data_IF_629078662294
#
_entry.id   IF_629078662294
#
_cell.length_a   1.000
_cell.length_b   1.000
_cell.length_c   1.000
_cell.angle_alpha   90.00
_cell.angle_beta   90.00
_cell.angle_gamma   90.00
#
_symmetry.space_group_name_H-M   'P 1'
#
loop_
_entity.id
_entity.type
_entity.pdbx_description
1 polymer ?
#
# COMPACT_ATOMS: atom_id res chain seq x y z
N UNK A 1 15.56 12.46 24.15
CA UNK A 1 14.01 12.89 23.88
C UNK A 1 14.50 14.09 22.95
N UNK A 2 14.25 14.09 21.92
CA UNK A 2 14.70 15.23 20.86
C UNK A 2 13.18 16.04 21.20
N UNK A 3 12.90 17.46 21.25
CA UNK A 3 11.69 18.13 21.58
C UNK A 3 11.73 18.02 23.15
N UNK A 4 11.94 17.86 24.14
CA UNK A 4 11.08 17.53 25.80
C UNK A 4 10.40 18.82 25.94
N UNK A 5 10.65 20.07 25.50
CA UNK A 5 9.91 20.89 26.07
C UNK A 5 8.49 20.96 25.29
N UNK A 6 8.81 20.13 24.19
CA UNK A 6 7.21 19.97 23.32
C UNK A 6 6.00 18.63 23.98
N UNK A 7 6.80 18.17 24.94
CA UNK A 7 6.14 16.77 25.19
C UNK A 7 5.24 17.39 26.37
N UNK A 8 3.94 16.82 26.54
CA UNK A 8 3.18 16.67 27.68
C UNK A 8 3.85 16.63 29.02
N UNK A 9 3.21 17.44 30.24
CA UNK A 9 3.87 17.18 31.00
C UNK A 9 3.50 15.10 32.04
N UNK A 10 2.38 15.10 31.50
CA UNK A 10 2.25 13.48 31.45
C UNK A 10 3.00 12.81 31.36
N UNK A 11 3.80 13.00 29.79
CA UNK A 11 4.97 12.20 28.93
C UNK A 11 5.96 12.52 29.70
N UNK A 12 6.42 14.14 29.74
CA UNK A 12 7.70 14.47 30.65
C UNK A 12 7.77 13.59 32.37
N UNK A 13 6.62 13.60 33.00
CA UNK A 13 6.74 12.74 34.37
C UNK A 13 6.94 11.04 33.60
N UNK A 14 6.07 10.19 32.99
CA UNK A 14 6.44 9.46 32.67
C UNK A 14 8.12 8.75 32.32
N UNK A 15 8.59 9.58 31.26
CA UNK A 15 9.85 9.40 31.13
C UNK A 15 10.40 9.41 32.63
N UNK A 16 10.66 10.70 32.95
CA UNK A 16 11.31 11.29 34.52
C UNK A 16 11.01 9.63 35.38
N UNK A 17 9.55 8.79 35.18
CA UNK A 17 9.94 7.60 36.02
C UNK A 17 10.80 6.30 36.15
N UNK A 18 10.76 6.66 33.94
CA UNK A 18 11.44 5.60 33.41
C UNK A 18 12.71 5.96 32.93
N UNK A 19 13.61 6.78 34.32
CA UNK A 19 14.94 6.73 34.21
C UNK A 19 15.64 8.04 32.54
N UNK A 20 14.86 8.96 32.43
CA UNK A 20 14.81 10.08 31.96
C UNK A 20 15.46 10.82 32.60
N UNK A 21 16.30 11.69 32.71
CA UNK A 21 16.85 12.83 33.29
C UNK A 21 15.57 14.18 32.86
N UNK A 22 15.71 15.09 34.21
CA UNK A 22 14.90 16.21 33.56
C UNK A 22 15.57 17.05 33.01
N UNK A 23 14.53 17.76 31.87
CA UNK A 23 14.85 18.07 30.78
C UNK A 23 15.33 17.38 29.17
N UNK A 24 15.22 16.27 29.82
CA UNK A 24 15.67 15.07 28.63
C UNK A 24 17.13 14.39 28.40
N UNK A 25 16.91 13.73 27.58
CA UNK A 25 18.51 12.64 27.35
C UNK A 25 19.20 13.02 25.79
N UNK A 26 20.16 13.14 25.85
CA UNK A 26 20.72 12.63 24.53
C UNK A 26 20.78 11.60 23.95
N UNK A 27 20.03 11.57 22.64
CA UNK A 27 20.42 10.42 21.82
C UNK A 27 21.67 10.20 20.75
N UNK A 28 22.22 10.07 21.20
CA UNK A 28 23.93 9.81 19.98
C UNK A 28 23.61 9.36 18.44
N UNK A 29 22.65 8.86 17.86
CA UNK A 29 21.72 8.83 17.17
C UNK A 29 20.36 8.78 16.53
N UNK A 30 20.37 9.28 15.67
CA UNK A 30 18.63 9.16 15.16
C UNK A 30 18.09 7.57 15.07
N UNK A 31 18.74 7.03 15.15
CA UNK A 31 18.43 4.77 15.17
C UNK A 31 18.23 4.50 16.66
N UNK A 32 17.78 3.73 16.76
CA UNK A 32 17.11 3.40 18.08
C UNK A 32 17.64 1.25 17.75
N UNK A 33 18.57 0.97 18.59
CA UNK A 33 18.72 -0.36 18.19
C UNK A 33 18.03 -0.75 18.73
N UNK A 34 16.86 -1.94 18.27
CA UNK A 34 16.11 -2.80 18.18
C UNK A 34 16.28 -4.27 18.18
N UNK A 35 15.72 -4.86 19.10
CA UNK A 35 15.95 -6.59 19.12
C UNK A 35 14.54 -7.55 19.15
N UNK A 36 14.94 -7.64 17.93
CA UNK A 36 13.56 -8.65 17.97
C UNK A 36 13.51 -10.14 17.88
N UNK A 37 12.88 -10.97 18.60
CA UNK A 37 12.72 -12.43 18.77
C UNK A 37 11.65 -13.25 18.67
N UNK A 38 11.47 -14.58 18.22
CA UNK A 38 10.77 -15.51 18.52
C UNK A 38 10.00 -15.60 19.63
N UNK A 39 8.66 -15.19 20.08
CA UNK A 39 7.56 -15.62 21.08
C UNK A 39 7.20 -17.09 20.62
N UNK A 40 7.91 -17.82 21.47
CA UNK A 40 7.58 -19.49 22.09
C UNK A 40 5.56 -19.63 22.28
N UNK A 41 4.69 -18.57 23.16
CA UNK A 41 3.55 -18.48 23.62
C UNK A 41 2.52 -18.07 22.26
N UNK A 42 2.92 -17.80 21.30
CA UNK A 42 2.61 -17.51 20.37
C UNK A 42 1.24 -18.42 19.44
N UNK A 43 -0.29 -18.21 19.73
CA UNK A 43 -1.43 -18.97 19.67
C UNK A 43 -1.31 -18.93 17.66
N UNK A 44 -2.03 -19.60 16.66
CA UNK A 44 -1.88 -19.47 15.74
C UNK A 44 -2.76 -18.46 15.00
N UNK A 45 -2.76 -17.80 14.01
CA UNK A 45 -3.32 -16.62 13.36
C UNK A 45 -4.73 -17.94 13.04
N UNK A 46 -6.09 -17.33 12.88
CA UNK A 46 -7.33 -17.62 12.95
C UNK A 46 -7.91 -16.77 11.40
N UNK A 47 -8.21 -17.44 10.35
CA UNK A 47 -9.17 -16.68 9.80
C UNK A 47 -10.48 -17.34 8.95
N UNK A 48 -11.17 -15.96 8.89
CA UNK A 48 -12.24 -16.72 7.85
C UNK A 48 -12.63 -16.19 6.68
N UNK A 49 -13.01 -16.56 5.43
CA UNK A 49 -13.74 -15.68 4.59
C UNK A 49 -14.54 -16.37 3.82
N UNK A 50 -15.31 -15.41 3.22
CA UNK A 50 -16.86 -15.68 2.42
C UNK A 50 -17.02 -15.50 1.21
N UNK A 51 -17.09 -15.64 -0.15
CA UNK A 51 -17.07 -15.30 -1.42
C UNK A 51 -18.49 -15.55 -2.07
N UNK A 52 -19.54 -14.74 -2.28
CA UNK A 52 -20.48 -14.86 -3.27
C UNK A 52 -20.51 -13.88 -4.54
N UNK A 53 -20.51 -14.91 -5.54
CA UNK A 53 -20.48 -14.45 -6.59
C UNK A 53 -21.70 -14.97 -7.80
N UNK A 54 -21.54 -14.03 -8.71
CA UNK A 54 -22.61 -14.49 -10.21
C UNK A 54 -22.17 -14.22 -11.47
N UNK A 55 -21.53 -15.39 -12.25
CA UNK A 55 -21.09 -15.27 -13.52
C UNK A 55 -22.39 -15.50 -14.22
N UNK A 56 -22.56 -14.62 -15.28
CA UNK A 56 -23.55 -13.65 -16.00
C UNK A 56 -23.06 -14.05 -18.05
N UNK A 57 -23.65 -15.34 -18.47
CA UNK A 57 -23.27 -15.45 -19.97
C UNK A 57 -24.91 -15.26 -20.59
N UNK A 58 -24.99 -14.12 -21.30
CA UNK A 58 -26.52 -13.81 -21.83
C UNK A 58 -26.04 -14.49 -23.42
N UNK A 59 -27.67 -15.33 -23.67
CA UNK A 59 -27.27 -15.83 -25.21
C UNK A 59 -27.54 -15.15 -26.21
N UNK A 60 -28.24 -13.85 -25.94
CA UNK A 60 -28.68 -12.35 -27.18
C UNK A 60 -27.36 -11.89 -27.19
N UNK A 61 -26.09 -11.98 -26.54
CA UNK A 61 -25.06 -11.33 -26.96
C UNK A 61 -23.53 -12.61 -26.70
N UNK A 62 -23.48 -13.17 -27.84
CA UNK A 62 -22.38 -14.13 -28.04
C UNK A 62 -21.26 -13.83 -27.80
N UNK A 63 -20.28 -14.19 -27.24
CA UNK A 63 -18.91 -14.09 -26.68
C UNK A 63 -19.06 -12.91 -25.29
N UNK A 64 -19.82 -13.12 -24.60
CA UNK A 64 -20.30 -12.01 -23.55
C UNK A 64 -20.25 -12.92 -22.19
N UNK A 65 -19.28 -12.43 -21.50
CA UNK A 65 -19.63 -13.08 -20.32
C UNK A 65 -18.99 -11.84 -18.96
N UNK A 66 -19.94 -11.85 -17.89
CA UNK A 66 -19.78 -11.30 -17.11
C UNK A 66 -19.47 -11.93 -15.68
N UNK A 67 -18.87 -11.24 -14.83
CA UNK A 67 -18.75 -11.94 -13.57
C UNK A 67 -18.74 -10.57 -12.01
N UNK A 68 -19.24 -11.23 -10.97
CA UNK A 68 -19.38 -9.84 -9.90
C UNK A 68 -19.10 -10.77 -8.86
N UNK A 69 -18.31 -10.77 -7.97
CA UNK A 69 -17.94 -11.50 -6.56
C UNK A 69 -17.79 -10.18 -5.85
N UNK A 70 -18.38 -10.57 -4.52
CA UNK A 70 -18.75 -9.87 -3.29
C UNK A 70 -17.29 -11.19 -2.48
N UNK A 71 -16.81 -10.30 -1.89
CA UNK A 71 -15.76 -11.25 -0.86
C UNK A 71 -15.38 -10.24 0.39
N UNK A 72 -15.14 -11.50 1.20
CA UNK A 72 -14.93 -10.83 2.51
C UNK A 72 -13.90 -11.87 3.64
N UNK A 73 -12.72 -11.13 4.07
CA UNK A 73 -11.81 -11.95 4.72
C UNK A 73 -11.43 -11.47 6.38
N UNK A 74 -11.38 -12.36 7.24
CA UNK A 74 -11.57 -11.86 8.46
C UNK A 74 -10.49 -12.44 8.98
N UNK A 75 -9.17 -11.77 9.68
CA UNK A 75 -8.25 -12.65 10.50
C UNK A 75 -7.91 -11.43 11.44
N UNK A 76 -7.84 -13.07 12.81
CA UNK A 76 -7.76 -12.67 13.92
C UNK A 76 -6.39 -13.00 14.28
N UNK A 77 -5.72 -12.88 15.42
CA UNK A 77 -4.63 -13.23 16.15
C UNK A 77 -3.31 -12.87 15.54
N UNK A 78 -3.45 -12.13 14.75
CA UNK A 78 -2.30 -11.42 13.63
C UNK A 78 -0.95 -11.50 14.17
N UNK A 79 0.39 -12.10 13.94
CA UNK A 79 1.26 -11.50 14.38
C UNK A 79 1.99 -10.32 14.27
N UNK A 80 1.57 -9.62 14.64
CA UNK A 80 2.77 -8.41 15.03
C UNK A 80 3.72 -8.48 15.77
N UNK A 81 4.54 -7.53 14.80
CA UNK A 81 5.92 -7.22 15.56
C UNK A 81 5.64 -5.77 16.05
N UNK A 82 5.67 -5.77 17.39
CA UNK A 82 5.68 -4.09 18.12
C UNK A 82 6.47 -3.30 17.71
N UNK A 83 6.60 -2.50 17.03
CA UNK A 83 7.33 -1.46 16.51
C UNK A 83 8.19 -0.76 18.24
N UNK A 84 9.20 -0.18 18.10
CA UNK A 84 10.08 0.20 18.96
C UNK A 84 9.25 1.60 19.25
N UNK A 85 8.55 2.30 18.50
CA UNK A 85 7.88 3.51 18.25
C UNK A 85 6.82 3.17 19.44
N UNK A 86 6.15 1.74 18.77
CA UNK A 86 4.86 1.72 19.66
C UNK A 86 4.80 1.63 21.10
N UNK A 87 6.24 0.44 21.31
CA UNK A 87 6.30 0.46 22.83
C UNK A 87 6.71 1.70 23.50
N UNK A 88 7.57 2.83 23.01
CA UNK A 88 8.19 3.84 23.68
C UNK A 88 6.54 4.65 23.87
N UNK A 89 5.79 4.64 22.49
CA UNK A 89 4.27 5.75 22.95
C UNK A 89 3.76 4.89 23.95
N UNK A 90 3.11 3.68 23.96
CA UNK A 90 2.18 2.86 24.59
C UNK A 90 3.37 3.19 26.12
N UNK A 91 4.20 2.74 26.48
CA UNK A 91 4.97 3.30 27.77
C UNK A 91 4.82 4.54 28.20
N UNK A 92 5.59 5.70 27.68
CA UNK A 92 5.71 6.85 28.09
C UNK A 92 4.69 7.98 27.55
N UNK A 93 3.40 7.67 26.52
CA UNK A 93 2.28 8.91 25.54
C UNK A 93 1.09 8.37 26.34
N UNK A 94 0.72 7.34 25.70
CA UNK A 94 -0.89 6.62 25.81
C UNK A 94 -1.33 6.43 26.89
N UNK A 95 -0.42 6.19 27.96
CA UNK A 95 -1.07 5.49 29.42
C UNK A 95 -0.57 7.29 30.24
N UNK A 96 -2.04 6.73 31.06
CA UNK A 96 -1.92 7.92 32.45
C UNK A 96 -0.99 7.74 33.53
N UNK A 97 -0.56 6.60 33.30
CA UNK A 97 0.58 6.24 33.98
C UNK A 97 1.43 4.93 33.42
N UNK A 98 2.98 5.13 34.02
CA UNK A 98 3.76 4.07 33.09
C UNK A 98 3.33 2.37 32.93
N UNK A 99 2.76 2.43 31.96
CA UNK A 99 2.41 0.82 31.15
C UNK A 99 4.09 0.01 31.96
N UNK A 100 3.94 -0.60 32.46
CA UNK A 100 5.15 -1.44 32.60
C UNK A 100 5.13 -2.58 32.10
N UNK A 101 3.63 -3.26 31.38
CA UNK A 101 4.07 -4.11 30.19
C UNK A 101 4.96 -4.04 29.29
N UNK A 102 4.61 -2.74 28.78
CA UNK A 102 5.80 -1.86 27.70
C UNK A 102 6.85 -1.31 27.67
N UNK A 103 7.38 -0.54 29.01
CA UNK A 103 8.21 -0.06 29.66
C UNK A 103 9.41 -1.04 29.86
N UNK A 104 8.91 -2.66 30.12
CA UNK A 104 9.90 -3.83 30.77
C UNK A 104 10.90 -3.91 29.49
N UNK A 105 10.49 -3.46 28.15
CA UNK A 105 11.13 -3.92 26.95
C UNK A 105 11.91 -2.67 26.44
N UNK A 106 11.86 -1.11 27.63
CA UNK A 106 12.96 -0.82 27.08
C UNK A 106 13.82 -0.74 27.89
N UNK A 107 15.13 -0.53 27.63
CA UNK A 107 16.53 -0.47 28.40
C UNK A 107 16.99 0.99 28.24
N UNK A 108 17.50 1.36 29.14
CA UNK A 108 18.42 3.14 28.75
C UNK A 108 19.55 2.57 29.12
N UNK A 109 20.55 3.78 29.04
CA UNK A 109 21.51 3.74 29.37
C UNK A 109 21.99 4.60 30.56
N UNK A 110 22.99 4.64 31.26
CA UNK A 110 23.22 5.63 32.69
C UNK A 110 22.75 6.87 32.96
N UNK A 111 22.73 7.85 31.50
CA UNK A 111 22.88 9.15 30.98
C UNK A 111 20.93 9.18 30.78
N UNK A 112 19.85 8.25 30.97
CA UNK A 112 18.72 8.08 29.99
C UNK A 112 18.28 8.22 28.72
N UNK A 113 19.48 8.12 27.63
CA UNK A 113 19.58 7.77 26.62
C UNK A 113 18.78 6.17 26.02
N UNK A 114 18.11 5.96 25.05
CA UNK A 114 17.98 4.70 24.62
C UNK A 114 19.09 3.81 23.87
N UNK A 115 19.06 2.65 25.06
CA UNK A 115 19.63 1.95 24.71
C UNK A 115 19.60 0.54 23.79
N UNK A 116 18.66 -0.02 24.01
CA UNK A 116 18.02 -1.40 23.24
C UNK A 116 16.27 -1.04 23.72
N UNK A 117 15.52 -1.21 22.08
CA UNK A 117 13.74 -1.49 23.00
C UNK A 117 13.98 -3.21 22.20
N UNK A 118 13.07 -3.81 22.86
CA UNK A 118 12.96 -5.20 22.84
C UNK A 118 11.67 -5.60 22.24
N UNK A 119 11.91 -5.61 21.41
CA UNK A 119 10.28 -6.09 20.20
C UNK A 119 10.05 -7.73 20.43
N UNK A 120 8.85 -7.90 20.69
CA UNK A 120 8.33 -9.51 20.90
C UNK A 120 7.48 -9.72 19.52
N UNK A 121 7.17 -10.64 18.81
CA UNK A 121 6.06 -11.10 18.17
C UNK A 121 4.58 -11.08 19.24
N UNK A 122 3.99 -10.87 19.22
CA UNK A 122 2.38 -11.16 19.63
C UNK A 122 1.22 -11.61 18.48
N UNK A 123 0.35 -11.81 19.18
CA UNK A 123 -1.02 -12.08 18.75
C UNK A 123 -1.81 -11.35 19.23
N UNK A 124 -1.79 -10.13 18.15
CA UNK A 124 -2.30 -8.85 18.47
C UNK A 124 -3.35 -8.33 17.82
N UNK A 125 -3.54 -8.57 16.51
CA UNK A 125 -4.31 -7.74 15.38
C UNK A 125 -5.57 -8.46 14.98
N UNK A 126 -5.91 -7.29 14.94
CA UNK A 126 -7.27 -8.22 13.77
C UNK A 126 -7.26 -7.42 12.36
N UNK A 127 -7.19 -7.98 11.15
CA UNK A 127 -7.16 -7.33 9.80
C UNK A 127 -8.93 -7.96 9.24
N UNK A 128 -9.84 -6.70 8.80
CA UNK A 128 -11.06 -7.76 7.82
C UNK A 128 -11.51 -6.52 6.84
N UNK A 129 -10.52 -7.48 5.67
CA UNK A 129 -10.79 -6.99 4.21
C UNK A 129 -11.95 -7.39 3.56
N UNK A 130 -12.70 -6.77 2.87
CA UNK A 130 -13.78 -6.91 2.08
C UNK A 130 -13.69 -6.18 0.70
N UNK A 131 -14.40 -7.16 -0.51
CA UNK A 131 -14.18 -6.07 -1.63
C UNK A 131 -15.61 -6.94 -2.66
N UNK A 132 -15.85 -6.01 -3.70
CA UNK A 132 -16.42 -6.43 -4.48
C UNK A 132 -15.10 -6.45 -5.85
N UNK A 133 -15.44 -7.82 -6.28
CA UNK A 133 -14.56 -7.80 -8.33
C UNK A 133 -15.66 -8.00 -8.85
N UNK A 134 -15.53 -7.05 -9.95
CA UNK A 134 -15.72 -6.89 -11.60
C UNK A 134 -15.17 -7.53 -12.85
N UNK A 135 -15.19 -8.70 -13.76
CA UNK A 135 -14.78 -9.28 -14.22
C UNK A 135 -16.06 -8.87 -15.82
N UNK A 136 -15.68 -8.44 -16.97
CA UNK A 136 -16.02 -8.16 -18.21
C UNK A 136 -15.06 -9.01 -19.15
N UNK A 137 -16.04 -10.05 -20.17
CA UNK A 137 -14.76 -10.59 -21.05
C UNK A 137 -15.80 -10.58 -22.42
N UNK A 138 -15.28 -9.77 -23.45
CA UNK A 138 -16.40 -9.84 -24.71
C UNK A 138 -15.16 -10.58 -25.84
N UNK A 139 -16.25 -11.06 -26.98
CA UNK A 139 -15.62 -12.07 -27.85
C UNK A 139 -16.29 -11.83 -28.91
N UNK A 140 -15.85 -11.11 -29.77
CA UNK A 140 -16.51 -10.81 -31.45
C UNK A 140 -15.53 -10.52 -32.40
N UNK A 141 -16.08 -11.06 -33.78
CA UNK A 141 -15.49 -11.01 -35.07
C UNK A 141 -16.21 -9.41 -35.38
N UNK A 142 -15.68 -8.84 -36.59
CA UNK A 142 -15.79 -7.69 -37.03
C UNK A 142 -15.75 -7.97 -38.56
N UNK A 143 -16.42 -8.39 -40.02
CA UNK A 143 -16.07 -8.10 -41.29
C UNK A 143 -15.09 -7.67 -42.05
N UNK A 144 -14.06 -8.40 -42.30
CA UNK A 144 -12.86 -7.71 -43.06
C UNK A 144 -11.48 -6.73 -41.93
N UNK A 145 -12.29 -6.78 -40.51
CA UNK A 145 -11.22 -6.05 -39.34
C UNK A 145 -10.72 -7.15 -38.44
N UNK A 146 -11.42 -8.55 -38.48
CA UNK A 146 -10.69 -9.96 -37.74
C UNK A 146 -11.39 -9.94 -36.33
N UNK A 147 -10.97 -10.25 -35.52
CA UNK A 147 -11.33 -11.09 -34.37
C UNK A 147 -10.69 -10.10 -33.26
N UNK A 148 -11.92 -9.10 -32.09
CA UNK A 148 -11.58 -8.80 -30.92
C UNK A 148 -11.78 -9.62 -29.74
N UNK A 149 -11.06 -9.49 -29.26
CA UNK A 149 -11.05 -10.00 -27.43
C UNK A 149 -10.69 -9.02 -26.23
N UNK A 150 -11.78 -8.53 -25.37
CA UNK A 150 -12.00 -7.46 -24.59
C UNK A 150 -11.55 -7.81 -23.52
N UNK A 151 -11.37 -7.49 -22.62
CA UNK A 151 -11.11 -7.53 -20.70
C UNK A 151 -11.35 -6.34 -20.23
N UNK A 152 -12.04 -6.44 -18.93
CA UNK A 152 -12.18 -5.60 -18.15
C UNK A 152 -12.39 -6.30 -16.74
N UNK A 153 -11.29 -6.10 -15.46
CA UNK A 153 -11.30 -6.30 -14.52
C UNK A 153 -11.21 -5.13 -13.17
N UNK A 154 -11.90 -5.17 -12.74
CA UNK A 154 -11.82 -4.33 -11.61
C UNK A 154 -12.04 -4.92 -10.12
N UNK A 155 -11.16 -4.30 -9.24
CA UNK A 155 -11.53 -4.75 -7.63
C UNK A 155 -11.80 -3.31 -7.05
N UNK A 156 -12.77 -3.11 -6.65
CA UNK A 156 -13.15 -1.89 -5.71
C UNK A 156 -13.34 -2.85 -3.75
N UNK A 157 -12.18 -2.39 -2.76
CA UNK A 157 -12.29 -2.60 -1.99
C UNK A 157 -13.26 -1.63 -0.73
N UNK A 158 -14.25 -2.41 -0.16
CA UNK A 158 -15.45 -1.73 0.94
C UNK A 158 -15.25 -1.73 2.04
N UNK A 159 -14.18 -2.33 2.60
CA UNK A 159 -13.44 -2.56 3.85
C UNK A 159 -12.24 -2.74 3.80
N UNK A 160 -11.36 -2.02 4.90
CA UNK A 160 -9.72 -2.42 4.91
C UNK A 160 -9.66 -2.15 6.30
N UNK A 161 -9.64 -2.79 7.36
CA UNK A 161 -9.80 -2.17 8.96
C UNK A 161 -9.02 -3.01 9.16
N UNK A 162 -7.70 -2.54 10.23
CA UNK A 162 -6.85 -3.04 11.11
C UNK A 162 -6.70 -2.72 12.47
N UNK A 163 -6.91 -3.65 12.92
CA UNK A 163 -6.52 -2.91 14.75
C UNK A 163 -5.58 -3.51 15.26
N UNK A 164 -4.77 -2.81 15.85
CA UNK A 164 -3.14 -3.27 16.14
C UNK A 164 -3.27 -3.73 17.54
N UNK A 165 -4.29 -4.26 18.35
CA UNK A 165 -4.83 -4.79 19.72
C UNK A 165 -5.78 -4.95 20.05
N UNK A 166 -5.98 -5.98 20.25
CA UNK A 166 -7.45 -6.75 20.98
C UNK A 166 -8.36 -5.46 21.76
N UNK A 167 -9.47 -5.05 20.67
CA UNK A 167 -10.35 -4.12 21.73
C UNK A 167 -9.48 -2.17 21.50
N UNK A 168 -9.01 -2.19 20.83
CA UNK A 168 -8.47 -1.40 19.48
C UNK A 168 -9.26 -0.58 18.52
N UNK A 169 -9.41 0.84 18.48
CA UNK A 169 -10.93 1.28 17.10
C UNK A 169 -9.79 0.68 16.44
N UNK A 170 -10.83 0.06 15.32
CA UNK A 170 -9.98 -0.03 13.62
C UNK A 170 -9.76 0.85 13.32
N UNK A 171 -8.18 1.09 12.51
CA UNK A 171 -8.26 2.19 10.94
C UNK A 171 -8.67 1.75 10.32
N UNK A 172 -8.92 2.62 9.03
CA UNK A 172 -9.36 2.09 8.13
C UNK A 172 -8.22 2.71 7.20
N UNK A 173 -7.45 2.36 6.03
CA UNK A 173 -6.31 2.46 4.91
C UNK A 173 -6.73 3.64 4.00
N UNK A 174 -7.82 2.94 3.37
CA UNK A 174 -7.91 3.37 1.72
C UNK A 174 -7.89 5.02 1.69
N UNK A 175 -7.11 5.18 0.38
CA UNK A 175 -6.81 6.47 -0.09
C UNK A 175 -6.08 6.86 0.78
N UNK A 176 -4.67 6.75 1.54
CA UNK A 176 -3.70 6.89 1.98
C UNK A 176 -2.57 6.23 1.88
N UNK A 177 -1.14 6.87 1.74
CA UNK A 177 0.03 6.13 1.80
C UNK A 177 0.79 6.31 3.08
N UNK A 178 0.57 5.37 3.60
CA UNK A 178 1.39 4.72 4.70
C UNK A 178 2.89 4.28 4.31
N UNK A 179 3.77 4.57 3.45
CA UNK A 179 4.68 3.96 2.99
C UNK A 179 4.46 3.03 2.01
N UNK A 180 2.98 2.44 1.72
CA UNK A 180 2.70 1.68 0.51
C UNK A 180 1.46 2.39 0.39
N UNK A 181 1.33 2.23 -0.94
CA UNK A 181 0.01 3.03 -1.41
C UNK A 181 -1.13 1.87 -1.30
N UNK A 182 -2.07 2.73 -0.99
CA UNK A 182 -3.48 1.53 -0.67
C UNK A 182 -4.67 1.94 -1.12
N UNK A 183 -4.99 1.65 -2.68
CA UNK A 183 -5.68 2.29 -3.43
C UNK A 183 -7.18 1.41 -2.92
N UNK A 184 -8.15 2.10 -2.98
CA UNK A 184 -10.05 1.86 -2.91
C UNK A 184 -9.86 1.17 -3.88
N UNK A 185 -9.79 1.78 -5.03
CA UNK A 185 -10.18 0.70 -6.42
C UNK A 185 -9.41 0.78 -7.56
N UNK A 186 -8.66 0.08 -8.14
CA UNK A 186 -8.15 -0.51 -9.39
C UNK A 186 -8.56 -1.11 -10.55
N UNK A 187 -7.91 -0.31 -11.92
CA UNK A 187 -8.97 -1.68 -12.70
C UNK A 187 -7.93 -2.00 -14.11
N UNK A 188 -8.18 -3.17 -14.54
CA UNK A 188 -7.13 -2.83 -15.62
C UNK A 188 -8.27 -3.39 -17.24
N UNK A 189 -7.97 -2.70 -18.48
CA UNK A 189 -8.71 -2.87 -19.24
C UNK A 189 -7.89 -3.63 -20.60
N UNK A 190 -8.21 -4.18 -21.02
CA UNK A 190 -7.60 -5.09 -22.29
C UNK A 190 -8.27 -5.30 -23.74
N UNK A 191 -7.90 -5.27 -24.98
CA UNK A 191 -8.16 -5.44 -26.24
C UNK A 191 -7.09 -6.17 -26.63
N UNK A 192 -7.14 -7.32 -27.16
CA UNK A 192 -6.91 -8.22 -28.24
C UNK A 192 -7.22 -8.07 -29.76
N UNK A 193 -6.50 -7.47 -30.72
CA UNK A 193 -6.83 -7.72 -31.68
C UNK A 193 -6.26 -8.62 -32.91
N UNK A 194 -7.08 -9.46 -33.44
CA UNK A 194 -6.51 -10.08 -33.88
C UNK A 194 -6.86 -10.25 -35.59
N UNK A 195 -5.75 -10.19 -36.66
CA UNK A 195 -6.15 -9.76 -37.66
C UNK A 195 -5.11 -10.16 -38.97
N UNK A 196 -5.64 -11.07 -39.74
CA UNK A 196 -4.69 -12.10 -40.41
C UNK A 196 -3.49 -12.63 -39.78
N UNK A 197 -1.99 -12.17 -39.80
CA UNK A 197 -0.55 -12.47 -39.09
C UNK A 197 -0.41 -11.27 -38.01
N UNK A 198 -1.13 -9.91 -38.11
CA UNK A 198 -1.18 -9.29 -36.95
C UNK A 198 -1.94 -9.20 -35.58
N UNK A 199 -1.07 -9.48 -34.78
CA UNK A 199 -1.80 -9.45 -33.28
C UNK A 199 -1.27 -8.19 -32.40
N UNK A 200 -2.69 -7.44 -32.38
CA UNK A 200 -2.44 -6.17 -31.55
C UNK A 200 -3.34 -6.08 -30.17
N UNK A 201 -1.98 -6.21 -28.65
CA UNK A 201 -2.69 -6.10 -27.68
C UNK A 201 -2.48 -4.24 -27.10
N UNK A 202 -3.62 -4.32 -26.83
CA UNK A 202 -3.62 -2.56 -25.69
C UNK A 202 -3.90 -3.03 -24.43
N UNK A 203 -3.43 -2.32 -23.35
CA UNK A 203 -3.39 -2.68 -21.83
C UNK A 203 -3.94 -1.25 -21.57
N UNK A 204 -4.70 -1.14 -20.50
CA UNK A 204 -4.75 -0.02 -19.73
C UNK A 204 -4.99 -0.62 -18.49
N UNK A 205 -4.00 0.52 -16.95
CA UNK A 205 -3.99 -0.04 -15.97
C UNK A 205 -4.34 1.46 -15.15
N UNK A 206 -5.59 1.22 -14.28
CA UNK A 206 -6.09 2.18 -13.73
C UNK A 206 -5.90 2.40 -11.89
N UNK A 207 -5.40 3.28 -11.98
CA UNK A 207 -5.03 3.25 -10.10
C UNK A 207 -5.51 4.38 -9.70
N UNK A 208 -6.61 4.15 -8.53
CA UNK A 208 -6.67 5.18 -8.03
C UNK A 208 -6.71 6.39 -7.25
N UNK A 209 -6.93 7.65 -6.48
CA UNK A 209 -5.83 8.36 -5.78
C UNK A 209 -5.29 8.15 -4.44
N UNK A 210 -4.92 8.47 -4.13
CA UNK A 210 -3.94 8.67 -2.54
C UNK A 210 -3.77 10.12 -2.14
N UNK A 211 -3.61 9.96 -0.45
CA UNK A 211 -3.61 10.65 0.09
C UNK A 211 -1.86 10.81 0.60
N UNK A 212 -1.02 11.54 0.76
CA UNK A 212 0.30 11.10 1.49
C UNK A 212 0.36 12.44 2.53
N UNK A 213 0.48 12.32 4.09
CA UNK A 213 0.61 13.11 5.08
C UNK A 213 1.51 14.19 4.89
N UNK A 214 1.38 15.13 4.99
CA UNK A 214 2.30 16.55 4.79
C UNK A 214 3.47 16.27 6.43
N UNK A 215 3.27 15.22 6.74
CA UNK A 215 3.73 15.69 8.36
C UNK A 215 5.74 15.54 8.21
N UNK A 216 6.24 14.91 7.24
CA UNK A 216 7.83 15.15 7.08
C UNK A 216 7.51 16.44 6.12
N UNK A 217 6.77 17.14 5.24
CA UNK A 217 7.49 18.24 4.53
C UNK A 217 7.38 19.53 5.72
N UNK A 218 6.26 19.06 6.70
CA UNK A 218 5.99 20.18 7.55
C UNK A 218 6.93 19.88 9.06
N UNK A 219 7.30 18.85 9.04
CA UNK A 219 9.04 18.66 9.92
C UNK A 219 10.22 18.85 9.11
N UNK A 220 10.32 18.77 8.34
CA UNK A 220 11.34 19.77 7.54
C UNK A 220 11.50 20.99 7.21
N UNK A 221 10.42 21.61 7.83
CA UNK A 221 10.30 23.21 7.17
C UNK A 221 9.98 23.69 5.71
N UNK A 222 9.18 22.69 4.97
CA UNK A 222 8.91 22.46 3.74
C UNK A 222 7.51 21.99 3.04
N UNK A 223 6.74 23.49 3.75
CA UNK A 223 5.37 23.53 4.28
C UNK A 223 4.63 24.18 3.01
N UNK A 224 5.56 24.34 2.14
CA UNK A 224 5.17 24.91 0.39
C UNK A 224 5.30 23.91 -0.24
N UNK A 225 5.81 22.54 -0.09
CA UNK A 225 4.94 21.63 -0.81
C UNK A 225 4.19 20.68 -0.48
N UNK A 226 3.34 21.50 0.49
CA UNK A 226 2.02 20.73 0.70
C UNK A 226 1.18 21.44 0.40
N UNK A 227 0.08 19.83 -0.83
CA UNK A 227 -1.15 20.88 -1.78
C UNK A 227 -2.18 20.98 -0.82
N UNK A 228 -2.73 20.22 0.32
CA UNK A 228 -3.61 20.83 1.49
C UNK A 228 -3.13 20.75 2.83
N UNK A 229 -2.12 21.96 3.04
CA UNK A 229 -1.86 22.85 4.42
C UNK A 229 -3.01 22.72 5.50
N UNK A 230 -4.31 23.18 5.00
CA UNK A 230 -5.14 23.76 5.71
C UNK A 230 -6.04 21.97 6.24
N UNK A 231 -6.17 20.98 5.57
CA UNK A 231 -6.46 20.01 5.87
C UNK A 231 -6.36 19.03 7.02
N UNK A 232 -6.65 18.90 8.19
CA UNK A 232 -5.94 17.98 9.47
C UNK A 232 -5.62 16.27 8.74
N UNK A 233 -5.08 15.74 8.61
CA UNK A 233 -5.31 13.85 9.07
C UNK A 233 -6.27 13.28 10.28
N UNK A 234 -6.65 12.77 9.94
CA UNK A 234 -6.94 11.54 11.75
C UNK A 234 -6.26 12.22 12.62
N UNK A 235 -4.69 12.12 12.81
CA UNK A 235 -3.96 12.59 13.08
C UNK A 235 -4.04 13.67 14.13
N UNK A 236 -4.79 14.87 13.68
CA UNK A 236 -4.50 16.27 13.54
C UNK A 236 -3.34 17.06 12.90
N UNK A 237 -2.32 16.48 12.43
CA UNK A 237 -1.33 16.69 11.75
C UNK A 237 -1.92 17.54 10.33
N UNK A 238 -1.39 18.99 10.02
CA UNK A 238 -1.91 19.88 9.30
C UNK A 238 -1.44 19.10 8.02
N UNK A 239 -2.18 18.83 6.95
CA UNK A 239 -2.18 18.84 4.77
C UNK A 239 -1.94 17.35 4.84
N UNK A 240 -1.80 17.08 3.69
CA UNK A 240 -1.83 16.54 3.10
C UNK A 240 -1.52 16.33 1.50
N UNK A 241 -0.96 16.02 0.73
CA UNK A 241 -0.59 16.09 -0.83
C UNK A 241 -1.22 15.13 -1.22
N UNK A 242 -1.99 15.06 -2.31
CA UNK A 242 -2.39 14.38 -3.44
C UNK A 242 -2.18 13.85 -4.71
N UNK A 243 -2.03 12.38 -5.13
CA UNK A 243 -1.55 11.47 -5.48
C UNK A 243 -2.66 11.67 -6.37
N UNK A 244 -3.12 12.33 -7.92
CA UNK A 244 -4.15 12.27 -8.11
C UNK A 244 -3.89 10.92 -9.12
N UNK A 245 -5.44 10.10 -9.66
CA UNK A 245 -5.34 8.97 -10.38
C UNK A 245 -4.44 8.97 -11.29
N UNK A 246 -3.98 7.63 -12.00
CA UNK A 246 -3.30 7.23 -12.60
C UNK A 246 -3.53 6.76 -13.71
N UNK A 247 -2.89 6.40 -14.84
CA UNK A 247 -3.57 5.71 -16.12
C UNK A 247 -2.77 5.23 -16.70
N UNK A 248 -2.16 4.00 -16.97
CA UNK A 248 -1.20 3.67 -17.64
C UNK A 248 -1.71 2.86 -19.18
N UNK A 249 -0.95 3.38 -20.16
CA UNK A 249 -1.33 2.63 -21.42
C UNK A 249 0.22 1.90 -21.98
N UNK A 250 -0.05 0.31 -22.31
CA UNK A 250 0.86 -0.62 -22.86
C UNK A 250 0.34 -0.69 -24.08
N UNK A 251 0.93 -0.81 -25.29
CA UNK A 251 0.88 -1.21 -26.30
C UNK A 251 1.83 -2.37 -27.25
N UNK A 252 1.43 -3.20 -27.87
CA UNK A 252 2.15 -4.15 -28.51
C UNK A 252 1.48 -4.72 -29.57
N UNK A 253 2.40 -4.78 -30.95
CA UNK A 253 1.82 -5.39 -32.04
C UNK A 253 3.16 -6.42 -32.48
N UNK A 254 2.49 -7.63 -33.08
CA UNK A 254 3.24 -8.47 -33.15
C UNK A 254 2.58 -9.01 -34.34
N UNK A 255 3.39 -9.43 -35.56
CA UNK A 255 3.50 -9.97 -37.04
C UNK A 255 3.97 -11.18 -37.21
N UNK A 256 3.40 -12.20 -37.71
CA UNK A 256 3.99 -13.65 -37.72
C UNK A 256 4.09 -13.64 -39.15
N UNK A 257 5.55 -13.54 -39.31
CA UNK A 257 6.27 -13.39 -40.86
C UNK A 257 5.63 -14.98 -41.76
N UNK A 258 5.88 -15.72 -41.11
CA UNK A 258 5.72 -17.68 -41.60
C UNK A 258 5.54 -18.59 -40.45
N UNK A 259 4.59 -19.24 -40.76
CA UNK A 259 5.18 -20.55 -39.74
C UNK A 259 6.68 -20.40 -38.79
N UNK A 260 7.55 -20.34 -38.56
CA UNK A 260 8.45 -20.65 -37.76
C UNK A 260 9.37 -18.98 -37.62
N UNK A 261 8.87 -17.71 -38.00
CA UNK A 261 9.26 -16.17 -37.91
C UNK A 261 8.01 -15.76 -37.47
N UNK A 262 8.20 -14.87 -36.10
CA UNK A 262 7.26 -13.97 -35.63
C UNK A 262 8.79 -13.00 -35.31
N UNK A 263 7.67 -11.49 -35.01
CA UNK A 263 8.28 -10.46 -34.77
C UNK A 263 7.48 -9.23 -33.69
N UNK A 264 7.94 -9.15 -32.60
CA UNK A 264 7.21 -8.21 -32.49
C UNK A 264 8.02 -6.68 -31.37
N UNK A 265 7.25 -5.17 -32.23
CA UNK A 265 7.27 -4.15 -31.22
C UNK A 265 6.27 -4.04 -30.03
N UNK A 266 6.83 -3.11 -29.07
CA UNK A 266 6.12 -2.51 -27.98
C UNK A 266 6.30 -1.43 -27.00
N UNK A 267 5.56 -0.99 -26.63
CA UNK A 267 5.79 -0.10 -25.26
C UNK A 267 4.99 -0.23 -24.47
N UNK A 268 6.01 -0.24 -23.10
CA UNK A 268 5.22 -0.43 -21.62
C UNK A 268 4.85 1.53 -21.19
N UNK A 269 3.86 1.69 -20.74
CA UNK A 269 3.90 3.00 -20.40
C UNK A 269 4.06 4.16 -21.46
N UNK A 270 2.97 3.95 -22.59
CA UNK A 270 3.03 4.35 -24.19
C UNK A 270 3.14 5.67 -24.09
N UNK A 271 2.56 6.66 -23.21
CA UNK A 271 2.04 8.01 -22.63
C UNK A 271 3.30 8.72 -22.08
N UNK A 272 4.24 7.89 -21.23
CA UNK A 272 5.21 8.32 -20.54
C UNK A 272 4.81 9.13 -19.26
N UNK A 273 4.02 8.70 -18.87
CA UNK A 273 2.98 8.60 -17.11
C UNK A 273 4.06 8.45 -16.19
N UNK A 274 4.41 9.76 -15.15
CA UNK A 274 5.15 10.26 -13.76
C UNK A 274 4.85 9.42 -12.99
N UNK A 275 5.05 8.18 -12.02
CA UNK A 275 4.40 8.28 -10.69
C UNK A 275 4.36 9.47 -10.47
N UNK A 276 3.40 9.29 -9.10
CA UNK A 276 3.03 11.14 -8.61
C UNK A 276 4.11 10.86 -6.99
N UNK A 277 4.47 11.71 -6.86
CA UNK A 277 5.80 11.98 -5.49
C UNK A 277 4.99 11.62 -4.50
N UNK A 278 5.24 11.01 -3.47
CA UNK A 278 5.35 10.02 -2.55
C UNK A 278 6.64 10.58 -1.46
N UNK A 279 6.33 11.42 -0.56
CA UNK A 279 7.28 11.93 0.29
C UNK A 279 7.55 11.07 1.45
N UNK A 280 6.69 10.10 1.85
CA UNK A 280 7.54 9.04 2.58
C UNK A 280 8.06 8.03 2.52
N UNK A 281 7.93 7.79 0.98
CA UNK A 281 8.60 6.42 -0.02
C UNK A 281 9.82 6.85 0.85
N UNK A 282 10.32 5.28 1.18
CA UNK A 282 11.80 5.26 1.37
C UNK A 282 12.49 5.24 0.20
N UNK A 283 13.24 6.39 0.15
CA UNK A 283 14.94 6.83 -0.47
C UNK A 283 14.54 7.58 -1.66
N UNK A 284 13.34 7.06 -2.55
CA UNK A 284 13.41 7.58 -3.72
C UNK A 284 12.56 8.53 -4.01
N UNK A 285 10.92 8.96 -3.28
CA UNK A 285 9.64 9.80 -3.18
C UNK A 285 8.93 9.25 -4.48
N UNK A 286 8.60 7.77 -4.57
CA UNK A 286 8.17 7.59 -5.66
C UNK A 286 7.74 5.92 -4.96
N UNK A 287 6.69 4.87 -5.13
CA UNK A 287 6.30 3.76 -4.97
C UNK A 287 6.16 2.98 -5.97
N UNK A 288 6.85 1.49 -6.00
CA UNK A 288 6.55 1.13 -7.23
C UNK A 288 5.20 0.42 -7.46
N UNK A 289 4.21 0.57 -6.64
CA UNK A 289 2.46 0.15 -6.70
C UNK A 289 2.29 0.86 -7.97
N UNK A 290 2.64 2.31 -8.17
CA UNK A 290 2.62 3.18 -9.43
C UNK A 290 3.19 1.94 -10.56
N UNK A 291 4.16 3.50 -11.08
CA UNK A 291 5.04 2.82 -11.93
C UNK A 291 6.50 3.51 -11.38
N UNK A 292 7.40 2.39 -12.23
CA UNK A 292 8.80 3.40 -12.07
C UNK A 292 9.22 4.43 -13.10
N UNK A 293 9.60 5.30 -12.78
CA UNK A 293 9.87 6.99 -13.19
C UNK A 293 10.57 6.50 -14.44
N UNK A 294 10.67 7.34 -15.44
CA UNK A 294 11.50 7.40 -16.78
C UNK A 294 10.55 7.09 -18.04
N UNK A 295 9.49 6.73 -17.95
CA UNK A 295 8.66 7.23 -18.99
C UNK A 295 8.58 6.52 -19.45
N UNK A 296 8.28 6.14 -20.97
CA UNK A 296 7.58 4.93 -22.13
C UNK A 296 8.84 4.23 -21.99
N UNK A 297 8.96 2.88 -21.62
CA UNK A 297 10.05 1.83 -22.33
C UNK A 297 9.52 1.11 -23.15
N UNK A 298 9.98 1.39 -24.43
CA UNK A 298 10.00 0.81 -25.81
C UNK A 298 10.93 -0.93 -25.86
N UNK A 299 9.56 -1.74 -26.19
CA UNK A 299 10.92 -3.14 -26.59
C UNK A 299 10.43 -3.93 -28.06
N UNK A 300 11.63 -4.38 -28.16
CA UNK A 300 11.35 -5.39 -29.62
C UNK A 300 12.35 -6.69 -29.83
N UNK A 301 11.56 -7.36 -30.63
CA UNK A 301 12.11 -8.81 -30.53
C UNK A 301 11.79 -9.54 -31.53
N UNK A 302 12.50 -10.88 -32.21
CA UNK A 302 11.86 -11.83 -32.79
C UNK A 302 11.89 -12.77 -32.61
N UNK A 303 10.89 -13.90 -32.78
CA UNK A 303 10.84 -15.69 -32.59
C UNK A 303 11.31 -16.31 -33.56
N UNK A 304 12.21 -17.48 -33.70
CA UNK A 304 12.00 -18.82 -34.57
C UNK A 304 11.94 -19.61 -33.93
N UNK A 305 11.32 -20.64 -34.55
CA UNK A 305 10.92 -21.95 -34.35
C UNK A 305 11.57 -22.63 -35.33
N UNK A 306 12.73 -23.22 -35.30
CA UNK A 306 13.48 -24.07 -35.74
C UNK A 306 13.17 -25.70 -35.57
#
# INVERSE_FOLDING_TARGET
IANWDKQSAGTQSNCVAGGVPTGGAEQPTGQIRTLTGGNPYLKPEEGSNATVGIVYTPNQVEGLSLALDFWEIEMENIFITTSAGNILNRCYVSSSNQDDTYCNFVERTATGGLQVVRGAKTNAALNNVSGIDFAAKYEFSVDNYGEFITSFDMTYYTKDEFAAAAGSTPSESFGWYNGQADFRWRANAGVLWLYDDITTSLNFRFLDDNKDDCWLSYYLGLEDQCSNPDDLNDYGVPGYNVMEVEFYTDLQVSYQYSDSISMFIGARNLFGEEPPLAYDAFAQSFDYAWDIPGGAFMYGGFKIEL
#
